data_IF_007485328988
#
_entry.id   IF_007485328988
#
_cell.length_a   1.000
_cell.length_b   1.000
_cell.length_c   1.000
_cell.angle_alpha   90.00
_cell.angle_beta   90.00
_cell.angle_gamma   90.00
#
_symmetry.space_group_name_H-M   'P 1'
#
loop_
_entity.id
_entity.type
_entity.pdbx_description
1 polymer ?
#
# COMPACT_ATOMS: atom_id res chain seq x y z
N UNK A 1 9.40 24.69 1.21
CA UNK A 1 10.01 24.13 0.00
C UNK A 1 10.97 23.92 0.16
N UNK A 2 11.64 22.45 -0.05
CA UNK A 2 12.33 21.68 -0.71
C UNK A 2 12.74 21.50 -2.26
N UNK A 3 13.13 22.24 -2.99
CA UNK A 3 13.03 22.26 -4.50
C UNK A 3 14.53 21.34 -4.50
N UNK A 4 15.10 20.01 -4.99
CA UNK A 4 15.67 20.23 -5.64
C UNK A 4 15.62 19.46 -7.01
N UNK A 5 16.42 20.28 -7.46
CA UNK A 5 16.10 19.88 -9.15
C UNK A 5 17.62 18.95 -9.59
N UNK A 6 16.96 17.61 -9.74
CA UNK A 6 17.34 16.92 -10.84
C UNK A 6 16.30 16.53 -11.98
N UNK A 7 16.02 16.60 -13.13
CA UNK A 7 15.41 16.50 -14.12
C UNK A 7 14.53 15.59 -14.28
N UNK A 8 13.90 15.35 -13.59
CA UNK A 8 13.20 13.89 -13.48
C UNK A 8 11.85 14.03 -11.99
N UNK A 9 10.69 13.84 -12.41
CA UNK A 9 9.24 14.01 -12.06
C UNK A 9 9.61 14.12 -10.13
N UNK A 10 9.58 15.12 -9.54
CA UNK A 10 9.88 14.93 -7.88
C UNK A 10 8.99 14.34 -7.09
N UNK A 11 8.83 13.98 -6.52
CA UNK A 11 7.77 12.93 -4.97
C UNK A 11 7.14 14.26 -4.37
N UNK A 12 5.92 14.15 -4.30
CA UNK A 12 4.89 15.05 -4.23
C UNK A 12 4.47 15.40 -2.50
N UNK A 13 5.52 16.16 -1.88
CA UNK A 13 4.71 16.02 -0.09
C UNK A 13 4.47 16.97 -0.05
N UNK A 14 3.22 16.60 0.70
CA UNK A 14 2.87 17.71 1.45
C UNK A 14 2.91 18.51 2.78
N UNK A 15 2.86 19.65 2.79
CA UNK A 15 3.31 19.73 4.45
C UNK A 15 2.35 19.25 5.16
N UNK A 16 3.23 18.75 6.65
CA UNK A 16 3.27 17.90 7.67
C UNK A 16 3.72 16.87 7.31
N UNK A 17 3.30 15.95 6.13
CA UNK A 17 4.29 14.76 6.18
C UNK A 17 5.58 14.61 6.49
N UNK A 18 6.35 13.11 6.66
CA UNK A 18 7.63 12.93 7.35
C UNK A 18 8.14 11.84 6.05
N UNK A 19 9.49 12.24 5.33
CA UNK A 19 9.65 11.06 5.01
C UNK A 19 11.28 11.18 5.54
N UNK A 20 11.93 9.99 6.37
CA UNK A 20 12.70 9.82 7.41
C UNK A 20 13.39 8.60 7.28
N UNK A 21 15.15 8.99 7.02
CA UNK A 21 15.65 8.02 7.23
C UNK A 21 15.87 7.18 8.85
N UNK A 22 16.00 5.68 8.54
CA UNK A 22 15.95 5.32 10.18
C UNK A 22 17.39 4.34 10.14
N UNK A 23 18.41 4.84 10.75
CA UNK A 23 20.03 4.17 10.67
C UNK A 23 20.53 4.85 9.36
N UNK A 24 20.93 4.19 8.39
CA UNK A 24 21.63 4.49 7.13
C UNK A 24 20.81 3.91 5.70
N UNK A 25 19.09 3.70 6.10
CA UNK A 25 18.60 4.01 5.21
C UNK A 25 17.11 4.60 5.15
N UNK A 26 17.23 5.55 3.97
CA UNK A 26 16.04 6.56 4.05
C UNK A 26 14.92 5.91 2.36
N UNK A 27 13.69 6.17 2.56
CA UNK A 27 12.67 5.89 1.83
C UNK A 27 13.18 6.19 0.54
N UNK A 28 12.81 5.53 -1.06
CA UNK A 28 13.39 5.57 -2.07
C UNK A 28 12.05 5.89 -3.00
N UNK A 29 11.32 6.53 -3.38
CA UNK A 29 10.02 7.07 -3.57
C UNK A 29 10.02 7.36 -5.15
N UNK A 30 9.20 6.67 -6.14
CA UNK A 30 9.42 7.25 -7.54
C UNK A 30 8.73 8.63 -7.99
N UNK A 31 8.73 8.49 -9.22
CA UNK A 31 7.63 9.65 -9.83
C UNK A 31 6.62 10.26 -9.21
N UNK A 32 6.42 11.57 -9.02
CA UNK A 32 4.77 11.49 -8.87
C UNK A 32 3.90 10.70 -7.23
N UNK A 33 4.79 10.12 -6.66
CA UNK A 33 4.32 9.95 -5.58
C UNK A 33 3.72 10.62 -4.49
N UNK A 34 2.35 10.63 -3.83
CA UNK A 34 2.04 11.66 -3.33
C UNK A 34 1.81 10.92 -1.77
N UNK A 35 2.79 11.99 -0.97
CA UNK A 35 2.73 11.79 0.32
C UNK A 35 2.16 12.42 0.96
N UNK A 36 1.25 12.51 1.36
CA UNK A 36 -0.38 13.38 2.41
C UNK A 36 0.23 13.77 3.49
N UNK A 37 0.15 15.02 4.28
CA UNK A 37 -0.11 15.67 5.47
C UNK A 37 -0.44 14.42 6.42
N UNK A 38 0.64 14.74 7.19
CA UNK A 38 0.37 13.41 8.52
C UNK A 38 1.27 12.37 8.08
N UNK A 39 0.99 11.56 7.43
CA UNK A 39 2.35 10.72 6.34
C UNK A 39 3.11 10.40 7.07
N UNK A 40 3.63 9.38 7.82
CA UNK A 40 5.21 8.63 8.00
C UNK A 40 5.81 8.16 7.10
N UNK A 41 6.51 8.22 6.36
CA UNK A 41 7.56 7.04 5.49
C UNK A 41 8.84 7.08 6.17
N UNK A 42 9.09 6.01 6.36
CA UNK A 42 10.25 5.66 7.31
C UNK A 42 11.59 4.58 6.94
N UNK A 43 12.53 4.20 6.58
CA UNK A 43 13.49 4.04 6.95
C UNK A 43 13.45 3.33 4.86
N UNK A 44 13.87 1.64 5.54
CA UNK A 44 13.88 0.60 4.06
C UNK A 44 12.49 0.55 3.59
N UNK A 45 12.49 1.60 2.76
CA UNK A 45 10.82 1.88 1.95
C UNK A 45 11.27 2.15 0.39
N UNK A 46 10.66 1.05 -0.24
CA UNK A 46 10.91 1.59 -2.06
C UNK A 46 9.42 1.43 -2.17
N UNK A 47 9.20 2.98 -3.08
CA UNK A 47 7.65 3.02 -3.47
C UNK A 47 7.98 2.84 -4.95
N UNK A 48 6.77 2.83 -5.52
CA UNK A 48 7.31 2.65 -7.54
C UNK A 48 5.98 4.41 -7.78
N UNK A 49 6.19 4.46 -8.88
CA UNK A 49 5.40 5.51 -9.49
C UNK A 49 4.03 5.24 -9.49
N UNK A 50 3.55 6.91 -9.24
CA UNK A 50 2.43 7.41 -8.65
C UNK A 50 1.98 6.77 -7.55
N UNK A 51 2.18 5.88 -6.91
CA UNK A 51 1.94 5.37 -5.77
C UNK A 51 1.45 6.57 -4.78
N UNK A 52 0.19 6.51 -3.95
CA UNK A 52 -0.31 7.80 -3.37
C UNK A 52 -0.83 7.01 -1.78
N UNK A 53 0.09 7.66 -0.73
CA UNK A 53 0.54 7.78 0.58
C UNK A 53 -0.68 9.04 1.25
N UNK A 54 -1.88 8.30 2.03
CA UNK A 54 -2.91 9.22 1.83
C UNK A 54 -2.62 10.02 3.85
N UNK A 55 -3.47 10.46 4.23
CA UNK A 55 -3.45 10.96 5.57
C UNK A 55 -3.22 10.77 6.56
N UNK A 56 -2.25 10.70 7.39
CA UNK A 56 -1.74 10.05 8.34
C UNK A 56 -1.55 8.42 8.45
N UNK A 57 -1.45 7.82 6.78
CA UNK A 57 -0.75 6.81 7.09
C UNK A 57 0.88 6.71 7.54
N UNK A 58 1.41 5.44 8.11
CA UNK A 58 2.60 4.89 8.59
C UNK A 58 2.87 3.63 7.78
N UNK A 59 4.18 4.30 7.23
CA UNK A 59 5.01 3.22 6.76
C UNK A 59 6.32 3.08 6.74
N UNK A 60 6.65 2.22 7.88
CA UNK A 60 7.82 1.98 8.46
C UNK A 60 8.55 0.36 8.54
N UNK A 61 9.37 1.13 7.70
CA UNK A 61 10.53 -0.22 6.77
C UNK A 61 11.96 0.05 8.10
N UNK A 62 12.00 -0.32 9.23
CA UNK A 62 12.93 -0.59 10.19
C UNK A 62 13.87 -1.68 10.42
N UNK A 63 13.40 -2.79 10.59
CA UNK A 63 14.20 -4.18 11.52
C UNK A 63 13.60 -4.52 10.03
N UNK A 64 12.83 -4.65 8.73
CA UNK A 64 13.54 -5.37 7.61
C UNK A 64 12.91 -4.31 6.69
N UNK A 65 12.89 -4.66 4.99
CA UNK A 65 12.58 -4.07 3.88
C UNK A 65 10.57 -3.92 3.77
N UNK A 66 10.45 -2.78 3.19
CA UNK A 66 8.62 -2.82 2.66
C UNK A 66 9.23 -2.13 0.73
N UNK A 67 8.58 -3.14 0.34
CA UNK A 67 8.80 -2.80 -1.35
C UNK A 67 7.24 -2.59 -2.05
N UNK A 68 6.58 -1.54 -2.25
CA UNK A 68 5.85 -1.26 -2.51
C UNK A 68 5.60 -0.68 -4.92
N UNK A 69 5.02 -1.70 -5.09
CA UNK A 69 4.98 -1.47 -6.70
C UNK A 69 4.32 -0.09 -6.89
N UNK A 70 3.87 0.28 -8.35
CA UNK A 70 3.20 1.69 -8.52
C UNK A 70 2.22 1.78 -8.45
N UNK A 71 1.44 2.77 -8.54
CA UNK A 71 -0.22 3.15 -8.65
C UNK A 71 -0.87 2.38 -7.74
N UNK A 72 -0.08 2.39 -6.55
CA UNK A 72 -0.83 1.91 -5.40
C UNK A 72 -1.25 2.78 -4.66
N UNK A 73 -2.34 2.77 -3.82
CA UNK A 73 -2.81 3.65 -2.91
C UNK A 73 -2.96 2.88 -1.52
N UNK A 74 -2.39 3.25 -0.35
CA UNK A 74 -2.36 3.21 1.03
C UNK A 74 -3.57 4.24 1.62
N UNK A 75 -4.44 4.05 1.97
CA UNK A 75 -5.54 4.96 2.45
C UNK A 75 -5.70 5.54 3.77
N UNK A 76 -5.94 6.82 4.27
CA UNK A 76 -5.73 7.10 5.38
C UNK A 76 -5.67 6.08 6.67
N UNK A 77 -5.02 6.55 7.85
CA UNK A 77 -4.53 5.64 8.95
C UNK A 77 -4.25 4.66 8.60
N UNK A 78 -4.08 3.76 8.00
CA UNK A 78 -3.84 2.73 7.46
C UNK A 78 -2.12 2.87 7.84
N UNK A 79 -1.82 1.25 8.34
CA UNK A 79 -0.15 1.09 9.13
C UNK A 79 0.32 -0.47 7.99
N UNK A 80 1.51 0.27 7.66
CA UNK A 80 2.48 -1.14 6.88
C UNK A 80 3.78 -1.10 8.02
N UNK A 81 3.76 -2.05 8.13
CA UNK A 81 4.63 -2.55 9.11
C UNK A 81 5.57 -3.91 8.58
N UNK A 82 6.91 -4.29 9.10
CA UNK A 82 7.79 -5.72 8.58
C UNK A 82 7.85 -6.50 10.29
N UNK A 83 8.40 -7.17 10.02
CA UNK A 83 8.66 -8.40 10.86
C UNK A 83 10.36 -8.61 11.06
N UNK A 84 10.84 -8.89 12.33
CA UNK A 84 12.21 -8.93 12.60
C UNK A 84 12.74 -10.49 11.37
N UNK A 85 13.90 -9.94 10.81
CA UNK A 85 14.66 -11.87 10.00
C UNK A 85 13.59 -11.63 8.98
N UNK A 86 13.06 -12.78 8.71
CA UNK A 86 12.12 -13.37 7.52
C UNK A 86 10.96 -12.38 6.87
N UNK A 87 11.07 -11.34 7.88
CA UNK A 87 9.25 -10.54 7.81
C UNK A 87 9.03 -9.46 7.10
N UNK A 88 10.02 -9.21 6.02
CA UNK A 88 9.39 -8.19 5.02
C UNK A 88 7.97 -8.08 4.42
N UNK A 89 7.29 -6.61 4.05
CA UNK A 89 6.18 -6.22 3.42
C UNK A 89 6.19 -5.92 1.83
N UNK A 90 5.70 -7.18 1.00
CA UNK A 90 6.19 -6.71 -0.48
C UNK A 90 4.29 -6.41 -1.04
N UNK A 91 3.53 -5.51 -1.52
CA UNK A 91 2.57 -5.14 -2.04
C UNK A 91 3.08 -4.62 -3.18
N UNK A 92 2.35 -5.49 -4.05
CA UNK A 92 2.26 -5.03 -5.72
C UNK A 92 2.35 -3.81 -6.08
N UNK A 93 1.82 -3.60 -7.20
CA UNK A 93 1.18 -2.47 -8.23
C UNK A 93 -0.28 -2.99 -8.69
N UNK A 94 -1.22 -1.27 -8.66
CA UNK A 94 -2.36 -1.24 -8.66
C UNK A 94 -3.08 -1.90 -7.85
N UNK A 95 -2.53 -1.54 -6.45
CA UNK A 95 -3.23 -2.50 -5.13
C UNK A 95 -4.16 -1.47 -4.66
N UNK A 96 -5.22 -1.76 -3.63
CA UNK A 96 -5.70 -0.35 -2.69
C UNK A 96 -5.80 -1.30 -1.42
N UNK A 97 -5.17 -0.56 -0.67
CA UNK A 97 -5.32 -0.65 0.82
C UNK A 97 -6.19 0.40 1.42
N UNK A 98 -7.43 0.02 2.18
CA UNK A 98 -8.44 0.84 2.38
C UNK A 98 -8.36 1.40 3.64
N UNK A 99 -9.24 2.40 4.09
CA UNK A 99 -8.76 3.13 5.54
C UNK A 99 -8.80 2.32 6.34
N UNK A 100 -7.54 2.60 7.49
CA UNK A 100 -7.37 2.00 8.78
C UNK A 100 -7.26 0.11 8.51
N UNK A 101 -6.64 0.33 7.02
CA UNK A 101 -5.99 -1.45 7.42
C UNK A 101 -4.76 -1.24 8.16
N UNK A 102 -4.40 -2.56 8.49
CA UNK A 102 -2.87 -2.79 9.01
C UNK A 102 -2.36 -4.11 8.35
N UNK A 103 -1.48 -3.69 7.72
CA UNK A 103 -0.53 -4.54 6.67
C UNK A 103 0.83 -5.00 7.14
N UNK A 104 0.98 -6.40 7.79
CA UNK A 104 2.28 -6.63 8.45
C UNK A 104 3.05 -8.06 8.10
N UNK A 105 4.30 -7.47 7.70
CA UNK A 105 5.04 -8.80 7.26
C UNK A 105 4.59 -9.81 6.51
N UNK A 106 4.09 -9.13 5.14
CA UNK A 106 2.96 -10.33 4.30
C UNK A 106 3.21 -9.51 2.57
N UNK A 107 2.72 -10.88 1.83
CA UNK A 107 2.55 -10.24 0.69
C UNK A 107 1.59 -10.02 -0.25
N UNK A 108 1.24 -8.67 -0.90
CA UNK A 108 -0.59 -8.59 -1.38
C UNK A 108 0.08 -8.53 -2.93
N UNK A 109 -0.18 -9.32 -3.42
CA UNK A 109 0.44 -9.08 -5.21
C UNK A 109 -0.47 -8.01 -6.03
N UNK A 110 0.04 -8.21 -7.07
CA UNK A 110 -0.89 -7.22 -7.80
C UNK A 110 -2.59 -6.98 -8.32
N UNK A 111 -2.99 -5.77 -8.30
CA UNK A 111 -4.46 -5.73 -8.91
C UNK A 111 -5.40 -6.21 -7.42
N UNK A 112 -5.20 -5.92 -5.76
CA UNK A 112 -6.06 -6.94 -5.40
C UNK A 112 -6.58 -5.27 -4.33
N UNK A 113 -7.58 -5.38 -3.48
CA UNK A 113 -8.39 -4.67 -2.99
C UNK A 113 -8.41 -4.82 -1.73
N UNK A 114 -7.84 -4.39 -0.28
CA UNK A 114 -8.00 -4.91 1.29
C UNK A 114 -8.81 -3.61 1.64
N UNK A 115 -9.61 -4.55 1.66
CA UNK A 115 -10.94 -3.76 2.77
C UNK A 115 -10.57 -2.77 3.46
N UNK A 116 -11.54 -1.83 4.33
CA UNK A 116 -11.23 -0.94 5.39
C UNK A 116 -11.16 -1.84 6.35
N UNK A 117 -10.38 -1.39 7.57
CA UNK A 117 -10.12 -1.96 8.61
C UNK A 117 -9.27 -3.37 8.49
N UNK A 118 -9.18 -3.75 7.81
CA UNK A 118 -8.61 -4.99 7.73
C UNK A 118 -7.40 -5.52 8.32
N UNK A 119 -7.00 -6.73 8.17
CA UNK A 119 -5.66 -7.01 8.87
C UNK A 119 -4.95 -7.92 8.31
N UNK A 120 -4.13 -7.92 7.46
CA UNK A 120 -3.28 -8.77 6.82
C UNK A 120 -1.67 -9.41 8.20
N UNK A 121 -1.90 -10.32 8.28
CA UNK A 121 -0.55 -10.91 8.96
C UNK A 121 0.85 -11.38 8.77
N UNK A 122 1.53 -11.39 9.45
CA UNK A 122 2.68 -12.22 9.08
C UNK A 122 2.99 -13.26 7.98
N UNK A 123 3.72 -13.51 7.13
CA UNK A 123 3.39 -14.50 6.36
C UNK A 123 2.42 -14.72 5.30
N UNK A 124 1.29 -14.13 5.79
CA UNK A 124 0.18 -13.92 4.28
C UNK A 124 0.56 -13.46 3.25
N UNK A 125 -0.43 -14.56 1.87
CA UNK A 125 -0.33 -14.29 0.48
C UNK A 125 -1.70 -14.38 0.11
N UNK A 126 -1.40 -13.39 -0.26
CA UNK A 126 -3.17 -12.21 -0.72
C UNK A 126 -2.20 -12.58 -2.41
N UNK A 127 -3.18 -13.09 -3.18
CA UNK A 127 -2.72 -13.34 -4.46
C UNK A 127 -3.66 -12.34 -5.32
N UNK A 128 -3.17 -12.07 -6.77
CA UNK A 128 -3.24 -11.30 -7.78
C UNK A 128 -5.09 -11.22 -7.87
N UNK A 129 -5.72 -10.49 -8.28
CA UNK A 129 -6.75 -9.98 -8.31
C UNK A 129 -7.42 -10.62 -7.43
N UNK A 130 -7.60 -10.47 -5.71
CA UNK A 130 -8.30 -11.06 -5.24
C UNK A 130 -8.66 -9.26 -3.89
N UNK A 131 -9.71 -9.65 -3.62
CA UNK A 131 -10.43 -8.68 -2.70
C UNK A 131 -10.64 -9.56 -1.23
N UNK A 132 -10.03 -8.16 -0.19
CA UNK A 132 -10.19 -9.08 1.20
C UNK A 132 -10.93 -7.90 1.35
N UNK A 133 -12.69 -8.60 2.82
CA UNK A 133 -13.49 -7.52 2.62
C UNK A 133 -13.21 -6.69 3.95
N UNK A 134 -13.65 -5.61 3.97
CA UNK A 134 -13.64 -4.99 5.19
C UNK A 134 -13.82 -5.20 6.61
N UNK A 135 -12.62 -5.11 7.34
CA UNK A 135 -12.96 -5.53 8.62
C UNK A 135 -12.19 -7.24 9.21
N UNK A 136 -11.66 -7.87 7.67
CA UNK A 136 -11.61 -8.92 7.72
C UNK A 136 -10.21 -9.33 8.39
N UNK A 137 -9.99 -10.46 9.22
CA UNK A 137 -8.20 -10.62 9.53
C UNK A 137 -7.84 -12.09 9.16
N UNK A 138 -6.49 -11.90 8.17
CA UNK A 138 -5.85 -12.48 7.61
C UNK A 138 -4.96 -13.14 8.45
N UNK A 139 -5.11 -14.65 8.94
CA UNK A 139 -4.22 -14.95 10.46
C UNK A 139 -2.88 -15.31 9.71
N UNK A 140 -1.88 -15.72 10.44
CA UNK A 140 -0.51 -15.77 9.62
C UNK A 140 -0.11 -16.86 8.83
N UNK A 141 0.86 -16.78 7.78
CA UNK A 141 0.84 -17.68 7.13
C UNK A 141 -0.33 -18.47 5.91
N UNK A 142 -1.35 -17.81 5.91
CA UNK A 142 -2.45 -17.81 4.84
C UNK A 142 -1.80 -17.90 3.60
N UNK A 143 -1.96 -18.75 2.50
CA UNK A 143 -1.88 -18.60 1.17
C UNK A 143 -3.69 -18.43 0.19
N UNK A 144 -4.00 -17.89 -0.38
CA UNK A 144 -5.01 -17.86 -0.85
C UNK A 144 -5.14 -18.04 -2.36
N UNK A 145 -5.88 -18.60 -3.45
CA UNK A 145 -6.07 -18.49 -4.58
C UNK A 145 -6.06 -17.25 -4.91
N UNK A 146 -5.09 -17.16 -6.47
CA UNK A 146 -5.92 -15.95 -7.13
C UNK A 146 -7.28 -15.89 -7.39
N UNK A 147 -7.69 -14.45 -7.61
CA UNK A 147 -9.51 -13.92 -7.96
C UNK A 147 -9.93 -14.69 -7.02
N UNK A 148 -9.65 -14.47 -5.58
CA UNK A 148 -10.39 -14.55 -4.11
C UNK A 148 -11.15 -13.64 -3.87
N UNK A 149 -12.51 -13.70 -3.20
CA UNK A 149 -12.95 -13.32 -2.34
C UNK A 149 -12.81 -13.55 -0.93
N UNK A 150 -12.31 -12.46 0.01
CA UNK A 150 -11.80 -13.39 1.07
C UNK A 150 -12.34 -12.38 2.12
N UNK A 151 -13.12 -13.13 3.56
CA UNK A 151 -13.95 -12.52 4.30
C UNK A 151 -13.80 -12.71 5.73
N UNK A 152 -13.87 -12.32 6.57
CA UNK A 152 -14.23 -12.89 7.57
C UNK A 152 -13.01 -12.58 8.70
N UNK A 153 -13.09 -13.53 10.46
CA UNK A 153 -12.03 -13.14 11.25
C UNK A 153 -12.33 -14.33 12.06
N UNK A 154 -11.61 -15.48 11.88
CA UNK A 154 -10.35 -16.27 11.11
C UNK A 154 -10.83 -15.68 9.08
N UNK A 155 -10.46 -14.63 8.62
CA UNK A 155 -10.93 -14.68 7.05
C UNK A 155 -10.58 -16.48 6.47
N UNK A 156 -11.19 -16.38 5.27
CA UNK A 156 -11.80 -17.49 4.40
C UNK A 156 -11.74 -16.80 3.48
N UNK A 157 -11.83 -17.61 1.94
CA UNK A 157 -12.28 -17.75 0.72
C UNK A 157 -13.80 -17.92 0.85
N UNK A 158 -14.49 -17.16 -0.03
CA UNK A 158 -16.14 -17.07 0.10
C UNK A 158 -16.12 -17.79 -1.05
N UNK A 159 -15.79 -17.57 -2.20
CA UNK A 159 -16.17 -17.36 -3.65
C UNK A 159 -14.94 -17.07 -4.56
N UNK A 160 -15.05 -17.42 -5.71
CA UNK A 160 -14.47 -16.46 -6.82
C UNK A 160 -14.81 -15.11 -7.31
N UNK A 161 -13.77 -14.11 -7.20
CA UNK A 161 -14.58 -13.15 -7.73
C UNK A 161 -15.05 -13.18 -9.27
N UNK A 162 -16.03 -12.18 -10.01
CA UNK A 162 -16.51 -12.20 -11.44
C UNK A 162 -15.31 -11.56 -12.17
N UNK A 163 -15.29 -11.71 -13.52
CA UNK A 163 -14.67 -11.12 -14.16
C UNK A 163 -14.83 -9.31 -14.30
N UNK A 164 -15.80 -8.95 -14.28
CA UNK A 164 -15.96 -7.74 -14.02
C UNK A 164 -15.69 -7.11 -12.49
N UNK A 165 -15.95 -7.72 -11.22
CA UNK A 165 -15.25 -7.32 -9.63
C UNK A 165 -13.75 -7.51 -9.94
N UNK A 166 -13.06 -8.30 -10.91
CA UNK A 166 -11.64 -8.07 -10.75
C UNK A 166 -11.16 -6.66 -11.78
N UNK A 167 -11.78 -6.52 -12.78
CA UNK A 167 -12.12 -5.34 -13.85
C UNK A 167 -12.30 -4.31 -12.67
N UNK A 168 -13.23 -4.28 -11.78
CA UNK A 168 -13.35 -2.98 -11.12
C UNK A 168 -12.09 -2.41 -9.74
N UNK A 169 -11.16 -3.45 -9.69
CA UNK A 169 -10.30 -3.57 -8.48
C UNK A 169 -9.01 -2.53 -9.75
N UNK A 170 -9.39 -2.65 -11.08
CA UNK A 170 -8.17 -1.37 -11.50
C UNK A 170 -8.80 -0.33 -11.50
N UNK A 171 -9.66 -0.19 -11.77
CA UNK A 171 -10.94 0.92 -11.85
C UNK A 171 -10.56 1.67 -10.28
N UNK A 172 -10.03 0.94 -9.65
CA UNK A 172 -10.19 1.55 -8.24
C UNK A 172 -8.78 2.08 -7.80
N UNK A 173 -7.72 1.42 -8.61
CA UNK A 173 -6.54 2.37 -8.63
C UNK A 173 -6.72 3.04 -9.90
N UNK A 174 -7.03 3.60 -10.83
CA UNK A 174 -7.04 4.44 -11.09
C UNK A 174 -7.20 5.74 -10.74
N UNK A 175 -9.00 5.79 -10.22
CA UNK A 175 -9.78 6.69 -9.43
C UNK A 175 -8.55 6.89 -8.39
N UNK A 176 -7.88 6.43 -7.51
CA UNK A 176 -7.14 6.78 -7.33
C UNK A 176 -5.99 7.81 -7.26
N UNK A 177 -5.21 7.21 -8.50
CA UNK A 177 -4.10 8.24 -9.65
C UNK A 177 -5.14 9.75 -9.52
N UNK A 178 -5.90 9.32 -9.88
CA UNK A 178 -6.56 10.59 -10.27
C UNK A 178 -6.91 11.85 -9.70
N UNK A 179 -7.68 10.81 -8.47
CA UNK A 179 -7.56 11.80 -7.07
C UNK A 179 -6.44 12.76 -6.71
N UNK A 180 -5.32 11.54 -6.71
CA UNK A 180 -3.68 12.02 -5.88
C UNK A 180 -3.65 13.17 -6.68
N UNK A 181 -3.75 13.25 -8.54
CA UNK A 181 -3.13 14.29 -9.14
C UNK A 181 -3.96 15.84 -9.05
N UNK A 182 -5.21 15.36 -8.78
CA UNK A 182 -5.76 16.66 -8.19
C UNK A 182 -5.32 17.11 -7.00
N UNK A 183 -4.94 16.90 -6.38
CA UNK A 183 -4.22 17.71 -5.09
C UNK A 183 -2.83 18.52 -4.99
N UNK A 184 -2.37 17.85 -6.07
CA UNK A 184 -1.24 18.98 -6.91
C UNK A 184 -1.63 19.20 -8.31
N UNK A 185 -2.32 20.03 -8.79
CA UNK A 185 -2.98 20.51 -9.79
C UNK A 185 -1.26 20.63 -10.68
N UNK A 186 -1.21 20.72 -11.83
CA UNK A 186 -0.39 20.82 -12.68
C UNK A 186 -0.50 22.61 -12.80
N UNK A 187 0.73 23.38 -12.75
CA UNK A 187 0.21 24.82 -13.32
C UNK A 187 0.66 25.07 -14.31
#
# INVERSE_FOLDING_TARGET
SLTGSNGGATMQAMEGSQVMAWKNKKPDLGRNVLVASGARVIGDVVAGDETNIWFNVVIRGDVNTIRIGFRTNIQDNSVVHVARGTGPTNIGSDVTIGHSAVIHACTIEDNCLIGMGAVILDGAVIRKNSLVAAGSVVTPGKDFPPGSMIMGSPAKVVRNLTPEEIKSLEVSADHYVELARSYFPRG
#
